data_IF_873827046763
#
_entry.id   IF_873827046763
#
_cell.length_a   1.000
_cell.length_b   1.000
_cell.length_c   1.000
_cell.angle_alpha   90.00
_cell.angle_beta   90.00
_cell.angle_gamma   90.00
#
_symmetry.space_group_name_H-M   'P 1'
#
loop_
_entity.id
_entity.type
_entity.pdbx_description
1 polymer ?
#
# COMPACT_ATOMS: atom_id res chain seq x y z
N UNK A 1 -11.96 5.87 -34.58
CA UNK A 1 -10.97 5.21 -33.74
C UNK A 1 -11.06 5.78 -32.52
N UNK A 2 -11.71 5.49 -31.26
CA UNK A 2 -11.71 5.98 -30.10
C UNK A 2 -10.22 5.23 -29.21
N UNK A 3 -9.40 6.05 -29.11
CA UNK A 3 -8.55 5.80 -28.42
C UNK A 3 -8.72 5.39 -26.95
N UNK A 4 -8.52 4.15 -26.76
CA UNK A 4 -9.00 3.90 -25.06
C UNK A 4 -7.55 4.23 -24.61
N UNK A 5 -7.89 5.47 -24.06
CA UNK A 5 -7.04 5.73 -22.69
C UNK A 5 -7.26 4.69 -22.03
N UNK A 6 -6.06 3.68 -21.86
CA UNK A 6 -5.71 3.03 -20.56
C UNK A 6 -5.60 3.73 -19.75
N UNK A 7 -6.61 3.76 -18.86
CA UNK A 7 -6.21 4.85 -17.61
C UNK A 7 -4.88 3.98 -16.89
N UNK A 8 -3.90 4.69 -17.00
CA UNK A 8 -2.58 3.99 -15.99
C UNK A 8 -3.07 3.68 -14.74
N UNK A 9 -3.57 3.07 -14.55
CA UNK A 9 -3.51 2.27 -12.83
C UNK A 9 -2.18 2.08 -12.10
N UNK A 10 -2.31 2.92 -10.90
CA UNK A 10 -1.20 3.01 -10.23
C UNK A 10 -0.91 2.05 -9.51
N UNK A 11 0.07 1.55 -10.62
CA UNK A 11 1.21 0.16 -10.04
C UNK A 11 1.58 0.16 -9.06
N UNK A 12 2.18 1.74 -8.87
CA UNK A 12 2.83 1.95 -7.45
C UNK A 12 2.72 3.29 -6.46
N UNK A 13 2.24 3.05 -5.47
CA UNK A 13 1.99 3.51 -4.35
C UNK A 13 2.97 4.47 -3.77
N UNK A 14 3.68 5.12 -3.06
CA UNK A 14 3.66 5.96 -2.45
C UNK A 14 3.55 6.43 -1.17
N UNK A 15 4.17 5.89 -0.03
CA UNK A 15 3.82 5.82 1.36
C UNK A 15 4.71 6.17 1.90
N UNK A 16 4.29 7.48 2.52
CA UNK A 16 5.44 7.41 4.41
C UNK A 16 5.30 7.22 5.20
N UNK A 17 6.00 6.51 5.77
CA UNK A 17 6.48 5.95 7.37
C UNK A 17 5.87 6.49 8.61
N UNK A 18 5.00 7.09 8.56
CA UNK A 18 4.71 7.70 9.79
C UNK A 18 3.42 6.70 10.90
N UNK A 19 4.07 6.46 12.43
CA UNK A 19 3.63 6.13 13.68
C UNK A 19 2.08 5.36 13.67
N UNK A 20 1.09 5.86 12.69
CA UNK A 20 -0.43 6.00 13.20
C UNK A 20 -1.01 5.67 12.19
N UNK A 21 -0.59 5.95 10.64
CA UNK A 21 -1.26 5.86 9.51
C UNK A 21 -0.69 4.70 8.49
N UNK A 22 0.84 4.19 8.57
CA UNK A 22 1.44 3.14 8.07
C UNK A 22 1.70 2.37 9.36
N UNK A 23 0.89 0.56 9.26
CA UNK A 23 1.57 -0.35 9.79
C UNK A 23 2.26 -1.37 8.99
N UNK A 24 3.38 -2.09 9.57
CA UNK A 24 4.15 -3.33 9.34
C UNK A 24 4.04 -4.23 10.00
N UNK A 25 3.71 -5.56 9.25
CA UNK A 25 3.65 -6.58 9.97
C UNK A 25 4.79 -7.52 9.34
N UNK A 26 5.68 -7.99 10.48
CA UNK A 26 6.63 -8.86 10.13
C UNK A 26 6.51 -10.38 10.45
N UNK A 27 7.03 -11.10 10.32
CA UNK A 27 7.50 -12.70 10.78
C UNK A 27 8.30 -12.72 11.80
N UNK A 28 8.35 -14.24 12.63
CA UNK A 28 9.01 -14.24 13.08
C UNK A 28 10.03 -14.14 12.79
N UNK A 29 11.05 -14.29 11.33
CA UNK A 29 12.34 -14.49 10.92
C UNK A 29 12.66 -12.47 10.51
N UNK A 30 11.70 -11.82 10.79
CA UNK A 30 11.95 -10.64 10.43
C UNK A 30 11.75 -9.85 8.74
N UNK A 31 10.75 -10.98 8.00
CA UNK A 31 10.55 -10.27 6.69
C UNK A 31 9.19 -9.96 6.45
N UNK A 32 8.85 -8.76 6.28
CA UNK A 32 7.58 -8.18 5.80
C UNK A 32 6.61 -8.58 5.28
N UNK A 33 5.24 -8.93 5.92
CA UNK A 33 4.05 -10.06 5.49
C UNK A 33 3.43 -9.13 4.62
N UNK A 34 3.15 -7.75 5.50
CA UNK A 34 2.12 -7.15 5.65
C UNK A 34 1.86 -5.51 5.39
N UNK A 35 1.80 -4.93 4.73
CA UNK A 35 1.88 -3.32 4.47
C UNK A 35 0.46 -3.05 4.94
N UNK A 36 -0.38 -2.48 6.34
CA UNK A 36 -1.48 -2.35 6.28
C UNK A 36 -1.60 -0.19 6.22
N UNK A 37 -2.69 0.02 5.90
CA UNK A 37 -2.84 1.89 6.15
C UNK A 37 -4.27 1.77 6.80
N UNK A 38 -4.18 2.61 7.52
CA UNK A 38 -5.21 3.23 8.22
C UNK A 38 -6.42 3.79 7.75
N UNK A 39 -7.88 4.00 8.17
CA UNK A 39 -8.76 4.73 7.36
C UNK A 39 -8.67 5.97 7.00
N UNK A 40 -8.19 6.59 8.10
CA UNK A 40 -7.59 8.26 7.58
C UNK A 40 -6.97 7.84 6.46
N UNK A 41 -5.46 7.74 6.20
CA UNK A 41 -4.50 7.54 5.37
C UNK A 41 -4.80 7.31 4.33
N UNK A 42 -6.03 6.15 3.91
CA UNK A 42 -6.90 5.74 2.74
C UNK A 42 -7.45 7.36 2.09
N UNK A 43 -8.31 8.01 3.28
CA UNK A 43 -9.08 9.06 2.49
C UNK A 43 -7.99 9.90 2.44
N UNK A 44 -6.72 10.41 2.74
CA UNK A 44 -6.32 11.09 2.23
C UNK A 44 -5.38 11.02 0.80
N UNK A 45 -5.24 9.82 0.69
CA UNK A 45 -4.67 9.10 -0.36
C UNK A 45 -5.74 9.54 -1.80
N UNK A 46 -6.73 8.96 -1.21
CA UNK A 46 -7.94 9.40 -2.81
C UNK A 46 -8.40 11.19 -2.69
N UNK A 47 -8.48 11.52 -1.76
CA UNK A 47 -8.35 13.33 -1.93
C UNK A 47 -7.31 13.43 -2.92
N UNK A 48 -5.86 13.40 -2.76
CA UNK A 48 -4.92 13.44 -3.04
C UNK A 48 -4.89 13.32 -4.41
N UNK A 49 -5.60 12.34 -4.43
CA UNK A 49 -5.94 11.45 -6.25
C UNK A 49 -4.53 11.03 -6.41
N UNK A 50 -3.92 10.12 -5.24
CA UNK A 50 -2.93 9.31 -5.46
C UNK A 50 -3.10 8.11 -5.67
N UNK A 51 -4.40 7.70 -5.17
CA UNK A 51 -5.28 6.16 -5.70
C UNK A 51 -6.53 6.89 -5.90
N UNK A 52 -7.38 6.30 -6.34
CA UNK A 52 -8.61 6.01 -6.74
C UNK A 52 -9.47 4.51 -5.77
N UNK A 53 -10.55 4.13 -4.89
CA UNK A 53 -11.03 3.04 -4.20
C UNK A 53 -10.62 2.15 -5.10
N UNK A 54 -10.90 2.35 -6.88
CA UNK A 54 -10.67 0.82 -7.79
C UNK A 54 -9.22 1.02 -8.14
N UNK A 55 -8.42 1.93 -8.02
CA UNK A 55 -7.16 1.37 -8.74
C UNK A 55 -6.32 1.22 -7.24
N UNK A 56 -6.55 1.31 -5.45
CA UNK A 56 -5.59 0.55 -4.87
C UNK A 56 -5.92 -0.77 -4.81
N UNK A 57 -6.96 -1.42 -5.53
CA UNK A 57 -7.05 -2.88 -5.57
C UNK A 57 -5.82 -3.37 -6.79
N UNK A 58 -4.92 -2.53 -7.50
CA UNK A 58 -4.32 -2.53 -8.67
C UNK A 58 -3.13 -2.36 -8.29
N UNK A 59 -2.41 -1.81 -7.01
CA UNK A 59 -1.49 -1.51 -7.15
C UNK A 59 -0.37 -2.97 -6.85
N UNK A 60 0.95 -2.89 -7.36
CA UNK A 60 1.97 -4.13 -7.12
C UNK A 60 2.70 -3.78 -6.71
N UNK A 61 3.00 -2.53 -6.44
CA UNK A 61 4.50 -1.94 -5.87
C UNK A 61 3.92 -0.94 -4.75
N UNK A 62 4.92 -0.75 -3.89
CA UNK A 62 4.46 0.09 -2.24
C UNK A 62 5.98 0.36 -2.42
N UNK A 63 6.21 1.77 -2.36
CA UNK A 63 7.17 2.74 -2.22
C UNK A 63 7.52 2.95 -0.58
N UNK A 64 8.39 2.47 -0.06
CA UNK A 64 8.28 3.08 1.79
C UNK A 64 9.09 4.33 1.41
N UNK A 65 8.78 5.28 1.94
CA UNK A 65 9.73 6.63 2.43
C UNK A 65 9.67 7.08 4.08
N UNK A 66 10.81 6.46 3.84
CA UNK A 66 11.48 6.53 5.71
C UNK A 66 11.55 8.11 6.28
N UNK A 67 12.36 8.79 7.17
CA UNK A 67 12.37 10.08 7.41
C UNK A 67 13.82 10.56 6.81
N UNK A 68 14.50 9.69 6.72
CA UNK A 68 15.93 9.74 6.27
C UNK A 68 15.81 9.54 4.72
N UNK A 69 14.57 9.67 3.88
CA UNK A 69 14.31 9.70 2.34
C UNK A 69 14.81 8.44 1.58
N UNK A 70 15.35 7.06 2.41
CA UNK A 70 15.47 5.90 2.03
C UNK A 70 14.02 5.93 1.40
N UNK A 71 14.27 5.13 0.45
CA UNK A 71 13.27 4.53 -0.57
C UNK A 71 13.50 3.06 -0.80
N UNK A 72 12.42 2.02 0.14
CA UNK A 72 12.39 1.03 -0.16
C UNK A 72 10.80 0.52 -1.41
N UNK A 73 11.53 -0.40 -2.30
CA UNK A 73 10.30 -0.57 -2.88
C UNK A 73 9.64 -2.06 -2.77
N UNK A 74 8.92 -2.56 -2.67
CA UNK A 74 8.13 -3.80 -1.95
C UNK A 74 7.20 -3.95 -2.99
N UNK A 75 7.31 -5.34 -3.61
CA UNK A 75 5.86 -6.13 -4.47
C UNK A 75 5.16 -6.42 -3.41
N UNK A 76 4.10 -5.65 -4.04
CA UNK A 76 3.15 -6.17 -3.49
C UNK A 76 2.07 -6.86 -4.26
N UNK A 77 1.19 -8.39 -3.74
CA UNK A 77 0.25 -8.95 -4.80
C UNK A 77 -1.11 -7.87 -4.85
N UNK A 78 -0.86 -7.60 -6.28
CA UNK A 78 -2.10 -7.00 -6.73
C UNK A 78 -3.49 -7.77 -6.80
N UNK A 79 -4.60 -7.21 -5.98
CA UNK A 79 -5.85 -8.10 -5.36
C UNK A 79 -6.62 -8.42 -6.80
N UNK A 80 -6.24 -7.46 -7.54
CA UNK A 80 -6.82 -7.52 -9.18
C UNK A 80 -8.19 -7.32 -9.11
N UNK A 81 -8.89 -7.66 -10.27
CA UNK A 81 -10.60 -6.97 -10.57
C UNK A 81 -11.48 -8.59 -9.71
N UNK A 82 -11.27 -8.55 -8.43
CA UNK A 82 -11.92 -9.37 -8.09
C UNK A 82 -13.17 -8.73 -7.85
N UNK A 83 -14.49 -9.05 -8.44
CA UNK A 83 -15.86 -8.12 -8.74
C UNK A 83 -16.73 -8.23 -7.42
N UNK A 84 -15.96 -8.91 -6.33
CA UNK A 84 -16.88 -8.92 -5.20
C UNK A 84 -16.26 -8.51 -3.91
N UNK A 85 -15.35 -7.59 -4.00
CA UNK A 85 -14.77 -7.14 -2.53
C UNK A 85 -15.75 -6.38 -2.44
N UNK A 86 -16.66 -6.61 -1.56
CA UNK A 86 -17.73 -5.73 -0.59
C UNK A 86 -16.81 -4.73 -0.25
N UNK A 87 -16.75 -3.62 -0.73
CA UNK A 87 -15.71 -1.69 -0.55
C UNK A 87 -15.95 -1.76 0.96
N UNK A 88 -17.40 -1.76 1.39
CA UNK A 88 -17.97 -1.93 2.88
C UNK A 88 -16.95 -2.73 3.82
N UNK A 89 -16.62 -3.96 3.32
CA UNK A 89 -16.04 -5.42 3.94
C UNK A 89 -14.29 -5.23 4.09
N UNK A 90 -13.65 -4.74 2.81
CA UNK A 90 -12.24 -4.33 2.60
C UNK A 90 -12.33 -3.47 3.62
N UNK A 91 -12.76 -2.67 3.96
CA UNK A 91 -12.86 -1.02 4.25
C UNK A 91 -13.69 -1.66 5.87
N UNK A 92 -12.96 -2.47 6.87
CA UNK A 92 -13.01 -2.69 8.02
C UNK A 92 -12.76 -1.47 9.00
N UNK A 93 -13.29 -1.45 9.98
CA UNK A 93 -13.05 -0.23 10.81
C UNK A 93 -11.51 0.31 11.06
N UNK A 94 -11.00 -1.09 10.76
CA UNK A 94 -9.21 -0.96 10.76
C UNK A 94 -8.27 -1.06 9.54
N UNK A 95 -8.64 -0.57 8.46
CA UNK A 95 -7.85 0.18 7.21
C UNK A 95 -8.14 -1.20 6.15
N UNK A 96 -6.78 -0.60 5.22
CA UNK A 96 -6.39 -1.50 4.31
C UNK A 96 -5.41 -2.33 4.13
N UNK A 97 -5.18 -3.19 3.64
CA UNK A 97 -3.86 -3.99 3.92
C UNK A 97 -3.27 -4.58 2.72
N UNK A 98 -2.29 -4.27 2.48
CA UNK A 98 -1.18 -4.88 1.22
C UNK A 98 -0.38 -6.27 1.47
N UNK A 99 -0.37 -7.46 0.86
CA UNK A 99 0.32 -8.82 0.95
C UNK A 99 1.52 -8.39 0.19
N UNK A 100 2.58 -8.77 0.65
CA UNK A 100 3.93 -8.58 0.35
C UNK A 100 4.02 -10.15 -0.85
N UNK A 101 4.93 -9.65 -1.82
CA UNK A 101 4.54 -11.07 -2.88
C UNK A 101 6.22 -11.98 -2.09
N UNK A 102 6.83 -11.46 -1.66
CA UNK A 102 8.22 -12.22 -1.32
C UNK A 102 8.90 -11.92 -0.46
N UNK A 103 9.33 -12.34 0.57
CA UNK A 103 9.39 -11.89 1.84
C UNK A 103 11.08 -11.01 1.81
N UNK A 104 10.54 -9.55 1.55
CA UNK A 104 11.50 -8.50 2.13
C UNK A 104 11.94 -8.60 3.63
N UNK A 105 12.91 -8.56 3.83
CA UNK A 105 13.76 -8.01 4.64
C UNK A 105 13.67 -6.15 5.03
N UNK A 106 12.75 -5.50 5.80
CA UNK A 106 13.58 -4.48 5.90
C UNK A 106 14.08 -4.48 7.54
N UNK A 107 15.18 -3.79 6.88
CA UNK A 107 16.03 -3.63 8.48
C UNK A 107 15.20 -2.34 9.35
N UNK A 108 15.11 -2.58 10.51
CA UNK A 108 14.57 -1.76 11.41
C UNK A 108 14.96 -0.74 12.25
N UNK A 109 16.23 -0.44 11.83
CA UNK A 109 17.01 0.39 11.91
C UNK A 109 16.61 1.50 11.08
N UNK A 110 15.77 1.46 9.64
CA UNK A 110 15.78 2.08 8.79
C UNK A 110 14.02 2.80 8.41
N UNK A 111 12.85 1.72 9.50
CA UNK A 111 11.50 2.38 9.87
C UNK A 111 11.57 3.87 11.16
N UNK A 112 12.23 4.74 11.09
CA UNK A 112 12.09 5.58 11.94
C UNK A 112 10.74 6.47 11.52
N UNK A 113 10.23 6.76 12.32
CA UNK A 113 8.75 7.04 12.10
C UNK A 113 8.95 8.53 12.47
N UNK A 114 8.19 9.31 11.51
CA UNK A 114 8.44 10.79 11.42
C UNK A 114 6.95 11.24 12.79
#
# INVERSE_FOLDING_TARGET
MIQKMEVEQATTLFLVLEKKSVNLLFDNKGYLLKIGINVNKFVELTENKSVTEDSIFHVKDIVLLTMNNHKTRIPVKAHGNRGTWHKDKVFQKNGFFFEVEKGVKIHTSDLRYR
#
